data_IF_967091280012
#
_entry.id   IF_967091280012
#
_cell.length_a   1.000
_cell.length_b   1.000
_cell.length_c   1.000
_cell.angle_alpha   90.00
_cell.angle_beta   90.00
_cell.angle_gamma   90.00
#
_symmetry.space_group_name_H-M   'P 1'
#
loop_
_entity.id
_entity.type
_entity.pdbx_description
1 polymer ?
#
# COMPACT_ATOMS: atom_id res chain seq x y z
N UNK A 1 6.71 0.84 6.05
CA UNK A 1 6.99 0.34 4.77
C UNK A 1 7.31 0.51 4.12
N UNK A 2 8.11 -0.08 2.93
CA UNK A 2 8.53 1.09 1.92
C UNK A 2 7.71 0.52 0.09
N UNK A 3 7.65 1.65 -0.60
CA UNK A 3 6.79 2.22 -1.89
C UNK A 3 8.02 2.72 -2.86
N UNK A 4 7.93 1.67 -3.92
CA UNK A 4 8.70 1.61 -4.96
C UNK A 4 8.34 1.66 -6.32
N UNK A 5 8.78 1.61 -7.71
CA UNK A 5 8.01 1.34 -8.96
C UNK A 5 7.68 -0.19 -8.79
N UNK A 6 8.55 -1.12 -7.80
CA UNK A 6 8.20 -2.37 -7.87
C UNK A 6 7.17 -3.02 -7.24
N UNK A 7 6.67 -1.92 -6.59
CA UNK A 7 5.48 -2.47 -5.71
C UNK A 7 5.41 -1.49 -3.95
N UNK A 8 5.39 -2.49 -2.79
CA UNK A 8 5.03 -2.23 -1.90
C UNK A 8 5.83 -3.43 -1.17
N UNK A 9 6.82 -2.94 -0.41
CA UNK A 9 7.74 -3.96 0.03
C UNK A 9 7.44 -3.71 1.83
N UNK A 10 7.05 -4.59 2.49
CA UNK A 10 6.64 -4.59 4.19
C UNK A 10 7.75 -5.10 4.75
N UNK A 11 8.51 -4.78 5.70
CA UNK A 11 9.58 -5.05 6.64
C UNK A 11 9.06 -5.05 7.94
N UNK A 12 9.83 -6.23 8.97
CA UNK A 12 9.79 -6.15 10.39
C UNK A 12 10.11 -4.75 10.82
N UNK A 13 9.93 -4.30 12.23
CA UNK A 13 10.26 -3.46 12.86
C UNK A 13 11.49 -2.94 13.05
N UNK A 14 12.77 -4.07 12.91
CA UNK A 14 14.35 -3.65 12.37
C UNK A 14 14.52 -3.36 11.19
N UNK A 15 13.68 -3.45 10.31
CA UNK A 15 14.18 -3.12 9.10
C UNK A 15 14.56 -3.65 8.47
N UNK A 16 15.31 -5.19 8.93
CA UNK A 16 16.42 -5.93 8.31
C UNK A 16 15.43 -7.17 7.56
N UNK A 17 14.03 -7.79 8.36
CA UNK A 17 13.28 -9.06 7.30
C UNK A 17 12.28 -8.48 6.51
N UNK A 18 12.38 -8.86 5.76
CA UNK A 18 11.88 -9.07 4.71
C UNK A 18 10.03 -10.04 5.10
N UNK A 19 8.95 -9.11 5.39
CA UNK A 19 7.96 -9.80 6.03
C UNK A 19 6.92 -10.29 4.47
N UNK A 20 6.84 -9.35 3.71
CA UNK A 20 5.91 -9.46 2.56
C UNK A 20 6.58 -8.45 1.50
N UNK A 21 6.17 -9.26 -0.51
CA UNK A 21 6.34 -8.21 -1.16
C UNK A 21 5.42 -8.33 -1.94
N UNK A 22 4.60 -6.95 -2.03
CA UNK A 22 3.31 -6.74 -2.82
C UNK A 22 3.68 -5.91 -4.18
N UNK A 23 3.80 -6.64 -5.47
CA UNK A 23 4.15 -6.08 -6.91
C UNK A 23 3.01 -5.42 -7.19
N UNK A 24 3.69 -4.20 -7.79
CA UNK A 24 2.79 -3.01 -8.79
C UNK A 24 1.42 -3.57 -8.80
N UNK A 25 1.89 -3.98 -10.06
CA UNK A 25 0.85 -4.53 -10.79
C UNK A 25 -0.15 -5.92 -10.36
N UNK A 26 0.00 -5.81 -9.21
CA UNK A 26 -1.04 -6.60 -8.58
C UNK A 26 -2.53 -6.32 -7.14
N UNK A 27 -1.36 -4.86 -7.05
CA UNK A 27 -2.32 -3.74 -6.21
C UNK A 27 -3.54 -3.75 -7.03
N UNK A 28 -4.59 -3.73 -6.33
CA UNK A 28 -6.05 -3.38 -7.09
C UNK A 28 -6.27 -2.08 -6.57
N UNK A 29 -5.99 -1.69 -5.38
CA UNK A 29 -6.92 -0.71 -4.20
C UNK A 29 -5.89 -0.15 -3.81
N UNK A 30 -6.00 1.25 -3.00
CA UNK A 30 -5.44 1.31 -1.84
C UNK A 30 -6.27 2.67 -1.11
N UNK A 31 -6.33 2.17 0.27
CA UNK A 31 -7.26 3.49 0.61
C UNK A 31 -6.81 3.73 1.93
N UNK A 32 -6.55 5.39 2.18
CA UNK A 32 -6.21 5.45 3.82
C UNK A 32 -7.52 6.02 4.48
N UNK A 33 -7.86 5.40 5.32
CA UNK A 33 -9.15 5.93 6.33
C UNK A 33 -8.43 6.15 7.32
N UNK A 34 -9.93 7.01 8.13
CA UNK A 34 -9.51 6.97 10.03
C UNK A 34 -10.59 5.55 10.22
N UNK A 35 -10.02 5.16 11.77
CA UNK A 35 -10.64 4.01 12.10
C UNK A 35 -11.74 4.90 13.25
N UNK A 36 -11.78 5.74 13.72
CA UNK A 36 -13.03 6.53 14.14
C UNK A 36 -12.16 6.50 15.65
N UNK A 37 -11.12 6.15 16.17
CA UNK A 37 -10.23 5.65 17.47
C UNK A 37 -8.87 6.56 17.06
N UNK A 38 -8.76 7.78 16.32
CA UNK A 38 -7.69 8.01 16.11
C UNK A 38 -6.52 8.16 15.44
N UNK A 39 -6.39 6.89 15.05
CA UNK A 39 -5.66 6.03 14.28
C UNK A 39 -6.18 6.20 12.68
N UNK A 40 -4.95 6.32 11.60
CA UNK A 40 -4.69 6.38 10.70
C UNK A 40 -4.62 5.29 9.95
N UNK A 41 -5.41 4.26 9.15
CA UNK A 41 -4.79 3.26 8.68
C UNK A 41 -4.98 3.23 7.03
N UNK A 42 -4.17 2.79 6.28
CA UNK A 42 -3.75 1.83 5.16
C UNK A 42 -4.59 0.71 4.67
N UNK A 43 -5.45 0.69 3.59
CA UNK A 43 -6.02 -0.73 3.17
C UNK A 43 -5.34 -1.23 1.74
N UNK A 44 -4.79 -2.20 1.76
CA UNK A 44 -4.34 -2.27 0.66
C UNK A 44 -5.06 -3.63 -0.01
N UNK A 45 -5.72 -3.40 -1.15
CA UNK A 45 -6.53 -4.91 -1.74
C UNK A 45 -5.13 -5.28 -3.24
N UNK A 46 -5.27 -6.66 -2.27
CA UNK A 46 -3.77 -6.95 -3.77
C UNK A 46 -4.87 -8.40 -4.22
N UNK A 47 -5.10 -8.27 -5.38
CA UNK A 47 -6.13 -9.18 -6.53
C UNK A 47 -5.49 -8.82 -7.71
N UNK A 48 -5.42 -10.05 -8.96
CA UNK A 48 -5.00 -10.20 -10.29
C UNK A 48 -6.50 -9.49 -11.29
N UNK A 49 -6.64 -9.36 -12.44
CA UNK A 49 -7.24 -9.55 -13.48
C UNK A 49 -7.76 -10.75 -13.56
N UNK A 50 -9.24 -11.10 -13.28
CA UNK A 50 -9.40 -12.53 -13.77
C UNK A 50 -9.64 -13.58 -12.73
N UNK A 51 -9.44 -13.08 -11.11
CA UNK A 51 -8.89 -14.05 -9.91
C UNK A 51 -9.82 -13.19 -9.30
N UNK A 52 -10.96 -14.50 -8.50
CA UNK A 52 -12.52 -14.28 -7.96
C UNK A 52 -12.23 -13.99 -6.45
N UNK A 53 -10.36 -14.33 -6.06
CA UNK A 53 -9.99 -13.92 -4.14
C UNK A 53 -9.41 -12.94 -4.37
N UNK A 54 -9.58 -12.08 -3.50
CA UNK A 54 -8.41 -11.18 -3.04
C UNK A 54 -7.59 -11.19 -1.70
N UNK A 55 -6.87 -10.95 -1.56
CA UNK A 55 -5.96 -10.67 -0.25
C UNK A 55 -6.23 -9.32 -0.16
N UNK A 56 -6.68 -8.52 1.48
CA UNK A 56 -6.69 -7.13 2.20
C UNK A 56 -5.81 -7.27 3.16
N UNK A 57 -4.83 -6.08 3.19
CA UNK A 57 -3.88 -6.11 4.07
C UNK A 57 -4.20 -4.78 4.58
N UNK A 58 -4.12 -4.52 6.18
CA UNK A 58 -4.52 -3.24 6.93
C UNK A 58 -3.27 -3.03 7.66
N UNK A 59 -2.50 -1.81 7.47
CA UNK A 59 -1.43 -1.30 8.46
C UNK A 59 -1.53 -0.07 8.92
N UNK A 60 -1.73 0.53 9.99
CA UNK A 60 -1.92 1.45 10.90
C UNK A 60 -0.31 2.25 10.60
N UNK A 61 -0.45 3.97 10.49
CA UNK A 61 0.40 4.63 10.30
C UNK A 61 0.55 5.20 11.75
N UNK A 62 1.39 6.11 11.48
CA UNK A 62 1.66 7.47 12.99
C UNK A 62 0.84 8.45 12.66
N UNK A 63 0.66 8.45 11.37
CA UNK A 63 -0.40 9.62 11.50
C UNK A 63 -0.78 10.48 9.99
N UNK A 64 -1.48 10.74 9.82
CA UNK A 64 -2.60 10.77 8.92
C UNK A 64 -1.53 11.07 7.47
N UNK A 65 -0.86 12.67 7.84
CA UNK A 65 0.41 12.73 6.82
C UNK A 65 1.10 11.47 6.29
N UNK A 66 1.46 10.72 7.11
CA UNK A 66 2.40 9.70 6.63
C UNK A 66 0.80 8.76 5.67
N UNK A 67 -0.23 8.21 6.05
CA UNK A 67 -0.61 7.69 5.16
C UNK A 67 -1.35 8.12 3.88
N UNK A 68 -1.21 9.70 3.82
CA UNK A 68 -1.68 10.34 2.97
C UNK A 68 -0.69 10.51 1.83
N UNK A 69 0.63 10.53 2.34
CA UNK A 69 2.14 10.84 1.64
C UNK A 69 2.38 9.48 0.92
N UNK A 70 1.93 7.92 1.53
CA UNK A 70 1.66 7.14 0.84
C UNK A 70 1.20 6.68 -0.18
N UNK A 71 -0.55 7.26 -0.04
CA UNK A 71 -1.55 7.17 -0.52
C UNK A 71 -0.58 8.10 -2.32
N UNK A 72 -0.47 9.09 -2.20
CA UNK A 72 0.36 10.13 -2.59
C UNK A 72 1.32 9.76 -4.10
N UNK A 73 2.13 8.61 -3.07
CA UNK A 73 3.49 8.23 -3.22
C UNK A 73 3.08 6.97 -4.76
N UNK A 74 2.18 5.91 -4.29
CA UNK A 74 1.36 4.96 -5.16
C UNK A 74 0.82 5.71 -6.57
N UNK A 75 0.02 6.82 -5.85
CA UNK A 75 -0.76 7.27 -7.15
C UNK A 75 0.17 7.80 -8.40
N UNK A 76 1.22 8.41 -7.55
CA UNK A 76 2.39 9.14 -9.01
C UNK A 76 3.01 8.04 -9.51
N UNK A 77 3.09 6.79 -8.77
CA UNK A 77 3.65 5.76 -9.69
C UNK A 77 3.23 5.07 -10.70
N UNK A 78 2.11 4.91 -10.18
CA UNK A 78 0.92 4.41 -11.10
C UNK A 78 0.95 5.41 -12.51
N UNK A 79 0.30 6.79 -12.13
CA UNK A 79 0.73 7.75 -13.02
C UNK A 79 1.68 7.93 -14.16
N UNK A 80 2.85 8.07 -13.66
CA UNK A 80 3.94 7.71 -14.25
C UNK A 80 4.65 6.20 -14.90
N UNK A 81 3.36 5.34 -14.43
CA UNK A 81 3.48 4.21 -15.67
C UNK A 81 2.92 3.93 -16.05
N UNK A 82 1.42 4.41 -16.39
CA UNK A 82 0.14 4.48 -17.13
C UNK A 82 0.05 5.77 -18.03
N UNK A 83 0.93 6.75 -17.64
CA UNK A 83 0.47 7.98 -18.91
C UNK A 83 1.54 7.24 -19.88
N UNK A 84 0.67 7.56 -21.20
CA UNK A 84 1.29 7.41 -22.53
C UNK A 84 2.20 8.06 -22.93
#
# INVERSE_FOLDING_TARGET
MFVSRHGIKVVDPSGQEVLQRHPLHTIAQLIQYSDGFKNQNIAVKIGQVGKHTCKCYIFQCHSEDQAQAICNCVRRIFDAITTK
#
